data_IF_713540300732
#
_entry.id   IF_713540300732
#
_cell.length_a   1.000
_cell.length_b   1.000
_cell.length_c   1.000
_cell.angle_alpha   90.00
_cell.angle_beta   90.00
_cell.angle_gamma   90.00
#
_symmetry.space_group_name_H-M   'P 1'
#
loop_
_entity.id
_entity.type
_entity.pdbx_description
1 polymer ?
#
# COMPACT_ATOMS: atom_id res chain seq x y z
N UNK A 1 -22.47 -15.24 -46.57
CA UNK A 1 -21.76 -14.01 -45.58
C UNK A 1 -21.83 -14.57 -44.24
N UNK A 2 -20.68 -15.05 -44.06
CA UNK A 2 -20.03 -16.03 -42.82
C UNK A 2 -19.86 -14.70 -41.26
N UNK A 3 -20.22 -14.24 -40.15
CA UNK A 3 -20.23 -13.81 -38.96
C UNK A 3 -19.03 -14.29 -38.55
N UNK A 4 -17.84 -14.30 -38.42
CA UNK A 4 -16.91 -14.53 -37.88
C UNK A 4 -16.85 -13.45 -37.13
N UNK A 5 -17.83 -14.06 -35.88
CA UNK A 5 -17.54 -13.26 -34.44
C UNK A 5 -16.30 -12.95 -34.01
N UNK A 6 -15.72 -12.16 -33.79
CA UNK A 6 -13.73 -11.71 -33.22
C UNK A 6 -14.68 -12.71 -31.66
N UNK A 7 -14.10 -13.51 -31.79
CA UNK A 7 -14.25 -14.21 -30.22
C UNK A 7 -12.42 -13.35 -30.01
N UNK A 8 -12.64 -12.32 -28.83
CA UNK A 8 -11.77 -12.16 -28.00
C UNK A 8 -11.36 -13.02 -27.61
N UNK A 9 -9.90 -12.70 -28.13
CA UNK A 9 -8.61 -14.27 -27.89
C UNK A 9 -8.31 -13.68 -25.57
N UNK A 10 -9.47 -14.61 -25.27
CA UNK A 10 -9.48 -14.59 -24.05
C UNK A 10 -8.14 -15.30 -23.23
N UNK A 11 -7.20 -15.10 -22.72
CA UNK A 11 -5.76 -15.44 -21.98
C UNK A 11 -6.27 -16.57 -21.23
N UNK A 12 -5.56 -18.10 -21.61
CA UNK A 12 -5.70 -19.36 -20.49
C UNK A 12 -5.71 -18.83 -19.14
N UNK A 13 -6.56 -19.28 -18.02
CA UNK A 13 -6.45 -18.87 -16.74
C UNK A 13 -5.02 -19.30 -16.27
N UNK A 14 -4.52 -20.37 -16.78
CA UNK A 14 -2.92 -20.49 -15.74
C UNK A 14 -2.32 -19.42 -16.44
N UNK A 15 -2.23 -18.79 -17.43
CA UNK A 15 -1.51 -17.67 -18.06
C UNK A 15 -1.73 -16.07 -17.12
N UNK A 16 -3.37 -15.98 -16.59
CA UNK A 16 -3.82 -15.11 -16.41
C UNK A 16 -3.56 -15.06 -14.82
N UNK A 17 -3.18 -15.90 -14.38
CA UNK A 17 -2.28 -16.30 -12.77
C UNK A 17 -1.25 -16.06 -12.60
N UNK A 18 0.01 -16.79 -13.65
CA UNK A 18 1.26 -16.60 -13.79
C UNK A 18 1.38 -14.67 -14.18
N UNK A 19 0.29 -14.03 -14.83
CA UNK A 19 0.81 -12.27 -14.70
C UNK A 19 0.10 -11.93 -13.48
N UNK A 20 -0.40 -12.29 -13.15
CA UNK A 20 -1.08 -11.41 -11.84
C UNK A 20 -0.08 -11.87 -10.76
N UNK A 21 1.06 -12.86 -10.42
CA UNK A 21 2.03 -13.21 -9.43
C UNK A 21 2.93 -12.31 -9.92
N UNK A 22 3.28 -11.58 -11.11
CA UNK A 22 3.96 -10.95 -11.80
C UNK A 22 3.83 -9.76 -11.47
N UNK A 23 2.54 -8.88 -11.34
CA UNK A 23 2.34 -7.81 -11.25
C UNK A 23 2.51 -7.60 -9.51
N UNK A 24 2.30 -8.62 -8.66
CA UNK A 24 2.60 -8.48 -7.64
C UNK A 24 3.82 -8.10 -7.01
N UNK A 25 5.03 -9.06 -7.79
CA UNK A 25 6.25 -8.81 -7.51
C UNK A 25 6.79 -7.44 -8.48
N UNK A 26 6.21 -6.87 -9.21
CA UNK A 26 6.62 -5.85 -9.86
C UNK A 26 6.18 -4.67 -8.84
N UNK A 27 4.57 -4.85 -8.23
CA UNK A 27 4.24 -3.83 -7.16
C UNK A 27 4.93 -3.72 -6.17
N UNK A 28 5.77 -4.75 -5.46
CA UNK A 28 6.41 -5.06 -4.09
C UNK A 28 8.03 -4.18 -4.69
N UNK A 29 8.24 -4.30 -5.28
CA UNK A 29 9.62 -4.17 -5.93
C UNK A 29 9.44 -2.61 -6.42
N UNK A 30 8.38 -1.94 -6.87
CA UNK A 30 8.33 -1.08 -7.23
C UNK A 30 8.15 0.38 -5.54
N UNK A 31 7.11 -0.61 -4.95
CA UNK A 31 6.94 0.54 -3.96
C UNK A 31 8.50 0.19 -3.15
N UNK A 32 9.34 -0.94 -2.94
CA UNK A 32 10.09 -0.61 -2.73
C UNK A 32 11.29 0.38 -2.63
N UNK A 33 10.97 0.40 -4.13
CA UNK A 33 12.46 1.07 -5.09
C UNK A 33 11.71 2.72 -4.89
N UNK A 34 10.49 2.78 -4.79
CA UNK A 34 9.78 3.82 -4.20
C UNK A 34 10.12 4.79 -3.15
N UNK A 35 10.32 4.25 -2.15
CA UNK A 35 10.37 3.98 -0.58
C UNK A 35 11.82 4.49 -0.62
N UNK A 36 13.06 3.86 -1.21
CA UNK A 36 14.16 4.11 -1.12
C UNK A 36 14.94 5.44 -1.61
N UNK A 37 14.06 5.44 -2.71
CA UNK A 37 14.43 6.66 -3.58
C UNK A 37 14.17 7.94 -2.72
N UNK A 38 12.64 8.10 -2.06
CA UNK A 38 11.99 8.76 -1.50
C UNK A 38 11.91 9.32 0.32
N UNK A 39 13.11 8.38 0.80
CA UNK A 39 13.32 8.38 2.04
C UNK A 39 13.06 9.78 2.78
N UNK A 40 13.96 10.34 2.30
CA UNK A 40 14.26 12.28 2.95
C UNK A 40 12.87 12.63 2.48
N UNK A 41 11.86 12.70 2.52
CA UNK A 41 10.99 12.98 1.54
C UNK A 41 9.66 12.64 3.01
N UNK A 42 9.74 14.25 3.43
CA UNK A 42 8.37 14.25 4.18
C UNK A 42 6.88 15.45 3.94
N UNK A 43 6.63 15.22 4.31
CA UNK A 43 4.59 15.83 4.61
C UNK A 43 4.18 16.26 5.44
N UNK A 44 3.54 17.03 5.94
CA UNK A 44 3.10 17.54 7.55
C UNK A 44 2.32 16.33 8.16
N UNK A 45 1.70 15.01 7.36
CA UNK A 45 1.19 14.01 8.03
C UNK A 45 1.97 13.05 8.72
N UNK A 46 3.29 12.95 7.72
CA UNK A 46 4.45 12.19 7.94
C UNK A 46 4.56 12.89 9.36
N UNK A 47 4.89 13.95 10.40
CA UNK A 47 5.38 14.51 10.81
C UNK A 47 4.78 14.66 12.56
N UNK A 48 3.99 14.60 12.02
CA UNK A 48 2.56 14.29 12.71
C UNK A 48 2.26 12.58 13.32
N UNK A 49 2.06 12.15 12.46
CA UNK A 49 2.32 10.39 12.74
C UNK A 49 3.42 10.00 13.65
N UNK A 50 4.51 10.09 13.10
CA UNK A 50 6.09 10.26 13.66
C UNK A 50 5.91 10.39 15.12
N UNK A 51 5.68 11.82 15.38
CA UNK A 51 5.56 12.11 16.60
C UNK A 51 4.72 11.39 17.87
N UNK A 52 3.40 10.87 16.91
CA UNK A 52 2.21 10.13 17.84
C UNK A 52 2.59 8.73 18.23
N UNK A 53 3.79 8.46 17.05
CA UNK A 53 4.29 6.77 17.48
C UNK A 53 5.38 7.18 18.39
N UNK A 54 5.91 8.17 18.47
CA UNK A 54 7.26 8.18 19.34
C UNK A 54 6.40 8.64 21.20
N UNK A 55 5.25 9.06 21.07
CA UNK A 55 4.67 8.89 22.52
C UNK A 55 3.74 7.93 22.78
N UNK A 56 3.71 7.09 21.88
CA UNK A 56 3.02 5.75 22.23
C UNK A 56 4.14 4.54 22.40
N UNK A 57 5.46 4.92 21.51
CA UNK A 57 6.43 4.12 22.21
C UNK A 57 6.73 4.38 23.37
N UNK A 58 7.16 5.63 23.69
CA UNK A 58 7.16 5.83 25.51
C UNK A 58 6.16 5.68 26.27
N UNK A 59 5.19 5.47 25.45
CA UNK A 59 3.58 5.61 27.28
C UNK A 59 3.26 6.82 27.42
N UNK A 60 3.60 7.73 26.42
CA UNK A 60 3.15 8.98 26.80
C UNK A 60 1.49 9.27 26.29
N UNK A 61 0.74 8.37 27.04
CA UNK A 61 -0.83 9.04 26.50
C UNK A 61 -1.23 10.09 26.26
N UNK A 62 -0.91 11.25 27.68
CA UNK A 62 -1.27 12.27 27.79
C UNK A 62 -1.41 12.95 26.37
N UNK A 63 -0.08 12.94 24.90
CA UNK A 63 0.15 13.44 23.94
C UNK A 63 0.01 12.24 22.96
N UNK A 64 -0.38 11.16 23.10
CA UNK A 64 -0.45 9.73 22.32
C UNK A 64 -2.01 9.88 21.91
N UNK A 65 -2.87 10.14 22.93
CA UNK A 65 -3.75 9.88 22.39
C UNK A 65 -4.26 11.77 22.62
N UNK A 66 -4.83 11.94 20.62
CA UNK A 66 -5.25 13.16 20.48
C UNK A 66 -6.34 13.29 19.67
N UNK A 67 -6.77 14.54 18.69
CA UNK A 67 -7.80 14.88 18.13
C UNK A 67 -7.18 14.75 16.28
N UNK A 68 -6.45 13.84 16.33
CA UNK A 68 -5.47 13.53 14.99
C UNK A 68 -6.47 12.63 14.68
N UNK A 69 -6.37 12.14 13.02
CA UNK A 69 -6.52 10.80 12.49
C UNK A 69 -5.96 10.17 13.17
N UNK A 70 -6.98 8.50 12.96
CA UNK A 70 -7.01 7.01 13.98
C UNK A 70 -5.30 6.69 14.50
N UNK A 71 -4.89 6.11 15.23
CA UNK A 71 -3.78 5.49 15.51
C UNK A 71 -2.72 4.69 14.62
N UNK A 72 -3.63 3.47 13.80
CA UNK A 72 -3.45 3.18 13.00
C UNK A 72 -1.90 2.58 11.95
N UNK A 73 -1.80 4.24 11.69
CA UNK A 73 -0.47 4.23 11.33
C UNK A 73 0.87 4.53 12.08
N UNK A 74 0.77 5.36 13.14
CA UNK A 74 1.44 5.13 14.68
C UNK A 74 2.00 4.18 15.15
N UNK A 75 1.10 3.38 15.40
CA UNK A 75 0.67 2.06 15.88
C UNK A 75 1.73 1.15 15.17
N UNK A 76 1.67 1.01 13.77
CA UNK A 76 2.80 0.61 12.76
C UNK A 76 3.68 0.74 13.04
N UNK A 77 4.24 2.08 13.48
CA UNK A 77 5.80 2.46 13.61
C UNK A 77 6.40 2.08 15.03
N UNK A 78 5.90 1.72 15.80
CA UNK A 78 6.14 1.45 16.94
C UNK A 78 7.06 0.43 17.27
N UNK A 79 6.33 -0.84 16.64
CA UNK A 79 7.65 -2.27 17.02
C UNK A 79 8.61 -1.87 16.31
N UNK A 80 9.32 -0.82 15.31
CA UNK A 80 9.80 -0.77 14.41
C UNK A 80 11.27 0.27 15.08
N UNK A 81 10.39 1.99 15.94
CA UNK A 81 11.14 2.26 17.32
C UNK A 81 11.48 1.53 18.47
N UNK A 82 10.47 0.36 18.90
CA UNK A 82 11.43 0.00 20.11
C UNK A 82 12.46 -1.11 19.65
N UNK A 83 12.85 -1.30 18.26
CA UNK A 83 14.03 -1.71 17.86
C UNK A 83 14.84 -0.79 17.16
N UNK A 84 14.73 0.17 17.65
CA UNK A 84 15.90 1.47 17.57
C UNK A 84 15.78 2.19 16.21
N UNK A 85 14.68 1.49 15.31
CA UNK A 85 14.11 2.27 13.69
C UNK A 85 14.03 3.92 14.11
N UNK A 86 15.08 4.57 13.01
CA UNK A 86 14.69 6.14 13.27
C UNK A 86 13.49 6.22 12.52
N UNK A 87 12.56 6.91 12.95
CA UNK A 87 11.42 7.75 12.70
C UNK A 87 10.91 7.52 11.66
N UNK A 88 11.42 8.63 11.10
CA UNK A 88 11.56 8.88 9.07
C UNK A 88 11.20 7.10 9.04
N UNK A 89 12.18 6.37 8.80
CA UNK A 89 12.15 5.24 8.27
C UNK A 89 11.19 4.44 8.32
N UNK A 90 11.35 4.45 9.86
CA UNK A 90 10.01 3.84 10.52
C UNK A 90 8.49 4.08 10.06
N UNK A 91 7.99 5.06 9.54
CA UNK A 91 6.96 6.00 9.04
C UNK A 91 6.85 5.68 7.59
N UNK A 92 8.05 5.29 6.72
CA UNK A 92 8.20 4.57 5.45
C UNK A 92 8.07 3.30 5.53
N UNK A 93 8.38 2.22 6.20
CA UNK A 93 8.10 1.03 6.53
C UNK A 93 6.38 1.00 6.83
N UNK A 94 6.09 1.80 7.77
CA UNK A 94 4.83 1.72 7.93
C UNK A 94 3.82 2.23 6.63
N UNK A 95 4.16 2.66 5.67
CA UNK A 95 3.92 3.09 4.87
C UNK A 95 3.90 2.07 3.68
N UNK A 96 5.08 1.45 3.58
CA UNK A 96 4.88 0.05 2.40
C UNK A 96 3.69 -0.98 3.18
N UNK A 97 3.65 -0.97 4.46
CA UNK A 97 2.43 -1.94 4.91
C UNK A 97 1.92 -1.51 4.60
N UNK A 98 0.89 -0.39 4.79
CA UNK A 98 -0.39 0.45 4.20
C UNK A 98 -0.25 0.05 2.45
N UNK A 99 0.47 0.37 1.76
CA UNK A 99 0.21 0.24 0.28
C UNK A 99 0.11 -1.28 0.08
N UNK A 100 0.77 -2.16 0.86
CA UNK A 100 0.31 -3.65 0.87
C UNK A 100 -0.81 -3.95 1.28
N UNK A 101 -1.29 -3.36 2.29
CA UNK A 101 -2.77 -3.41 2.84
C UNK A 101 -3.80 -2.85 1.88
N UNK A 102 -3.71 -1.88 0.99
CA UNK A 102 -4.54 -1.14 -0.14
C UNK A 102 -4.31 -1.91 -1.52
N UNK A 103 -3.12 -2.60 -1.56
CA UNK A 103 -3.18 -3.41 -2.87
C UNK A 103 -3.70 -4.72 -2.48
N UNK A 104 -3.71 -5.55 -1.53
CA UNK A 104 -4.37 -6.72 -1.79
C UNK A 104 -5.96 -6.68 -1.57
N UNK A 105 -6.76 -5.67 -0.36
CA UNK A 105 -7.75 -5.16 -0.14
C UNK A 105 -8.22 -5.32 -0.97
N UNK A 106 -7.58 -3.94 -2.39
CA UNK A 106 -8.49 -3.60 -3.53
C UNK A 106 -8.40 -4.93 -4.42
N UNK A 107 -7.62 -6.11 -4.24
CA UNK A 107 -7.83 -7.36 -5.31
C UNK A 107 -8.73 -7.93 -4.49
N UNK A 108 -8.75 -8.36 -3.53
CA UNK A 108 -9.70 -8.86 -2.62
C UNK A 108 -11.00 -8.59 -3.02
N UNK A 109 -11.43 -7.06 -2.57
CA UNK A 109 -12.64 -6.43 -3.03
C UNK A 109 -13.19 -6.89 -4.94
N UNK A 110 -12.34 -6.67 -5.31
CA UNK A 110 -12.56 -6.92 -6.77
C UNK A 110 -13.10 -8.63 -7.36
N UNK A 111 -12.19 -9.62 -6.32
CA UNK A 111 -12.86 -10.86 -5.85
C UNK A 111 -13.89 -11.24 -5.67
N UNK A 112 -14.38 -10.06 -4.41
CA UNK A 112 -16.02 -10.12 -3.39
C UNK A 112 -16.84 -9.24 -4.42
N UNK A 113 -16.86 -8.93 -5.31
CA UNK A 113 -17.52 -8.28 -6.18
C UNK A 113 -18.34 -9.37 -7.36
N UNK A 114 -17.29 -10.26 -7.43
CA UNK A 114 -18.06 -11.40 -8.48
C UNK A 114 -17.30 -11.06 -9.88
N UNK A 115 -16.30 -9.95 -9.99
CA UNK A 115 -15.21 -9.57 -10.96
C UNK A 115 -14.53 -10.87 -11.98
N UNK A 116 -14.21 -10.81 -13.37
CA UNK A 116 -13.23 -11.67 -13.65
C UNK A 116 -11.87 -11.88 -13.32
N UNK A 117 -11.24 -13.00 -13.19
CA UNK A 117 -10.12 -12.88 -13.42
C UNK A 117 -9.08 -11.72 -13.79
N UNK A 118 -9.56 -11.33 -15.54
CA UNK A 118 -9.08 -10.58 -16.25
C UNK A 118 -8.86 -8.95 -15.48
N UNK A 119 -10.71 -8.57 -15.25
CA UNK A 119 -10.80 -7.61 -14.69
C UNK A 119 -9.83 -7.59 -13.25
N UNK A 120 -9.57 -8.25 -12.00
CA UNK A 120 -8.44 -8.36 -11.30
C UNK A 120 -6.87 -8.15 -11.67
N UNK A 121 -6.53 -8.73 -12.74
CA UNK A 121 -5.42 -8.74 -13.56
C UNK A 121 -5.04 -7.29 -13.51
N UNK A 122 -6.03 -6.18 -14.43
CA UNK A 122 -6.22 -5.00 -14.60
C UNK A 122 -5.97 -4.18 -13.55
N UNK A 123 -6.86 -4.49 -12.81
CA UNK A 123 -6.77 -4.02 -11.19
C UNK A 123 -4.99 -3.67 -11.06
N UNK A 124 -4.92 -5.57 -10.58
CA UNK A 124 -3.25 -5.17 -10.09
C UNK A 124 -2.29 -4.39 -10.74
N UNK A 125 -2.58 -4.20 -11.91
CA UNK A 125 -0.96 -3.42 -12.77
C UNK A 125 -1.35 -2.41 -13.00
N UNK A 126 -2.78 -1.63 -12.69
CA UNK A 126 -3.20 -0.21 -12.48
C UNK A 126 -2.43 0.35 -11.32
N UNK A 127 -2.61 -0.83 -10.26
CA UNK A 127 -2.27 -0.68 -8.92
C UNK A 127 -0.74 -0.69 -8.67
N UNK A 128 -0.15 -1.09 -9.54
CA UNK A 128 1.61 -1.56 -9.11
C UNK A 128 2.12 -0.78 -9.81
N UNK A 129 1.51 0.16 -11.02
CA UNK A 129 2.05 1.43 -11.44
C UNK A 129 1.51 3.04 -10.56
N UNK A 130 0.61 2.63 -10.21
CA UNK A 130 -0.10 4.30 -9.42
C UNK A 130 0.31 4.31 -8.18
N UNK A 131 0.21 2.90 -7.34
CA UNK A 131 1.06 3.22 -5.55
C UNK A 131 1.95 3.98 -5.32
N UNK A 132 3.01 3.07 -6.16
CA UNK A 132 4.56 3.58 -5.89
C UNK A 132 4.87 5.33 -6.04
N UNK A 133 3.93 5.67 -6.86
CA UNK A 133 3.88 7.31 -7.50
C UNK A 133 3.49 8.10 -5.93
N UNK A 134 2.54 7.68 -5.64
CA UNK A 134 1.67 8.17 -4.46
C UNK A 134 2.53 7.85 -3.56
N UNK A 135 3.32 7.01 -2.72
CA UNK A 135 3.85 6.86 -1.75
C UNK A 135 5.13 7.45 -1.68
N UNK A 136 5.21 8.02 -3.51
CA UNK A 136 6.59 8.64 -2.98
C UNK A 136 6.17 10.20 -2.46
N UNK A 137 5.18 10.66 -2.30
CA UNK A 137 4.86 12.06 -1.89
C UNK A 137 4.34 11.99 -0.68
N UNK A 138 3.56 10.75 -0.01
CA UNK A 138 3.09 10.91 1.47
C UNK A 138 3.08 9.52 2.12
N UNK A 139 3.37 10.26 3.35
CA UNK A 139 3.16 9.27 4.83
C UNK A 139 2.20 9.60 5.75
N UNK A 140 0.99 8.97 5.66
CA UNK A 140 -0.35 9.19 5.98
C UNK A 140 -1.32 7.89 5.76
N UNK A 141 -2.16 7.55 6.46
CA UNK A 141 -3.28 6.52 6.57
C UNK A 141 -4.36 6.54 5.52
N UNK A 142 -4.18 7.48 4.66
CA UNK A 142 -5.37 7.08 3.65
C UNK A 142 -5.23 5.83 2.92
N UNK A 143 -4.13 5.31 2.41
CA UNK A 143 -4.34 3.87 1.87
C UNK A 143 -4.35 2.53 2.50
N UNK A 144 -3.92 2.80 4.55
CA UNK A 144 -4.53 2.03 5.37
C UNK A 144 -5.40 2.09 5.74
N UNK A 145 -6.51 3.31 5.47
CA UNK A 145 -7.96 3.24 5.89
C UNK A 145 -9.02 2.69 4.72
N UNK A 146 -8.41 2.73 3.22
CA UNK A 146 -9.14 2.62 2.20
C UNK A 146 -9.03 1.11 2.21
N UNK A 147 -7.95 0.21 2.71
CA UNK A 147 -7.79 -0.92 2.32
C UNK A 147 -8.31 -1.78 2.77
#
# INVERSE_FOLDING_TARGET
>A
MSQKTKQAVELPEPKLRFWLRMAWVVAYALMLVSMLNNLARLNTDAIAYMRVAEYWSVGNLGFAVNGYWGPLLSWLMVPFLWLGVEPLLAGKLAMLISCGVFFHGSLFLVRSVGLRLSDELIVAWVLALTIPGWMSNHVTPDLLVAG
#
